data_IF_649798688496
#
_entry.id   IF_649798688496
#
_cell.length_a   1.000
_cell.length_b   1.000
_cell.length_c   1.000
_cell.angle_alpha   90.00
_cell.angle_beta   90.00
_cell.angle_gamma   90.00
#
_symmetry.space_group_name_H-M   'P 1'
#
loop_
_entity.id
_entity.type
_entity.pdbx_description
1 polymer ?
#
# COMPACT_ATOMS: atom_id res chain seq x y z
N UNK A 1 -11.11 -5.41 11.83
CA UNK A 1 -10.22 -4.27 11.11
C UNK A 1 -8.98 -3.92 12.67
N UNK A 2 -9.40 -4.44 13.58
CA UNK A 2 -7.99 -4.49 14.73
C UNK A 2 -6.93 -5.27 14.83
N UNK A 3 -6.75 -6.36 13.40
CA UNK A 3 -5.65 -6.80 12.73
C UNK A 3 -4.55 -5.53 12.01
N UNK A 4 -5.45 -4.14 11.52
CA UNK A 4 -4.56 -3.55 11.07
C UNK A 4 -3.56 -2.44 12.31
N UNK A 5 -4.26 -2.06 13.29
CA UNK A 5 -4.08 -1.77 14.49
C UNK A 5 -2.39 -2.23 15.05
N UNK A 6 -1.88 -3.25 14.29
CA UNK A 6 -0.43 -3.96 14.82
C UNK A 6 0.55 -3.24 13.87
N UNK A 7 -0.18 -2.56 13.06
CA UNK A 7 0.44 -2.35 11.65
C UNK A 7 1.18 -0.62 12.32
N UNK A 8 2.52 -0.45 12.54
CA UNK A 8 2.71 0.89 13.29
C UNK A 8 2.63 2.47 12.49
N UNK A 9 2.39 2.44 11.34
CA UNK A 9 2.08 3.60 10.77
C UNK A 9 0.57 3.90 10.39
N UNK A 10 -0.11 2.61 10.48
CA UNK A 10 -1.44 2.45 10.15
C UNK A 10 -2.84 2.38 11.80
N UNK A 11 -1.88 2.19 12.97
CA UNK A 11 -2.84 2.57 14.10
C UNK A 11 -2.58 3.91 14.45
N UNK A 12 -1.53 4.98 13.54
CA UNK A 12 -1.96 6.33 14.12
C UNK A 12 -2.92 6.71 13.09
N UNK A 13 -3.72 5.97 12.27
CA UNK A 13 -4.83 6.61 11.40
C UNK A 13 -6.21 6.31 12.31
N UNK A 14 -7.11 7.50 12.27
CA UNK A 14 -8.50 6.99 13.27
C UNK A 14 -9.42 5.79 12.67
N UNK A 15 -9.58 4.74 13.16
CA UNK A 15 -9.93 3.30 12.99
C UNK A 15 -11.41 3.34 12.04
N UNK A 16 -12.02 4.49 12.28
CA UNK A 16 -13.59 4.91 11.97
C UNK A 16 -13.45 4.86 10.41
N UNK A 17 -12.19 5.67 10.24
CA UNK A 17 -12.56 6.37 8.64
C UNK A 17 -11.56 4.86 7.22
N UNK A 18 -10.97 4.19 8.09
CA UNK A 18 -10.24 3.32 7.13
C UNK A 18 -10.63 2.62 6.02
N UNK A 19 -12.41 2.44 6.76
CA UNK A 19 -12.93 1.30 6.09
C UNK A 19 -13.80 2.07 5.17
N UNK A 20 -14.09 3.70 5.61
CA UNK A 20 -14.91 4.17 4.30
C UNK A 20 -13.92 4.86 3.50
N UNK A 21 -12.37 5.17 3.55
CA UNK A 21 -11.82 6.10 2.74
C UNK A 21 -11.16 4.92 1.75
N UNK A 22 -11.05 3.49 1.86
CA UNK A 22 -10.67 2.28 1.22
C UNK A 22 -11.86 2.27 0.06
N UNK A 23 -13.35 2.45 0.43
CA UNK A 23 -14.40 2.49 -0.06
C UNK A 23 -14.45 3.79 -1.24
N UNK A 24 -14.59 4.94 -0.85
CA UNK A 24 -14.93 6.16 -1.22
C UNK A 24 -13.10 6.47 -2.63
N UNK A 25 -12.21 6.13 -1.92
CA UNK A 25 -10.75 6.50 -2.79
C UNK A 25 -9.68 5.46 -2.62
N UNK A 26 -10.55 4.03 -2.63
CA UNK A 26 -9.11 2.87 -3.20
C UNK A 26 -9.42 2.72 -4.69
N UNK A 27 -7.81 2.27 -4.76
CA UNK A 27 -7.43 2.00 -6.14
C UNK A 27 -8.08 0.64 -6.55
N UNK A 28 -9.67 0.27 -5.86
CA UNK A 28 -9.98 -1.41 -5.95
C UNK A 28 -9.06 -2.79 -5.92
N UNK A 29 -8.36 -1.82 -5.01
CA UNK A 29 -6.70 -3.40 -5.28
C UNK A 29 -7.68 -4.19 -3.64
N UNK A 30 -8.04 -3.20 -3.16
CA UNK A 30 -8.45 -3.54 -1.44
C UNK A 30 -10.21 -3.60 -1.12
N UNK A 31 -10.63 -4.80 -1.22
CA UNK A 31 -12.21 -4.71 -0.67
C UNK A 31 -12.36 -5.24 0.71
N UNK A 32 -13.52 -3.91 0.57
CA UNK A 32 -14.09 -3.86 2.32
C UNK A 32 -15.57 -4.44 2.59
N UNK A 33 -15.88 -5.53 3.35
CA UNK A 33 -16.59 -6.27 3.77
C UNK A 33 -18.08 -5.41 4.21
N UNK A 34 -19.05 -5.68 3.90
CA UNK A 34 -20.09 -4.81 4.17
C UNK A 34 -20.46 -3.92 5.39
N UNK A 35 -19.91 -4.75 6.48
CA UNK A 35 -19.67 -4.14 7.75
C UNK A 35 -18.65 -3.61 8.57
N UNK A 36 -17.39 -2.78 7.20
CA UNK A 36 -16.29 -2.46 7.90
C UNK A 36 -15.33 -3.01 8.61
N UNK A 37 -15.23 -4.66 8.98
CA UNK A 37 -15.00 -5.03 9.62
C UNK A 37 -13.65 -5.82 9.02
N UNK A 38 -13.88 -6.46 7.70
CA UNK A 38 -12.70 -7.19 7.39
C UNK A 38 -12.30 -6.61 6.10
N UNK A 39 -11.28 -6.55 5.54
CA UNK A 39 -10.64 -6.44 4.31
C UNK A 39 -10.02 -7.36 3.50
N UNK A 40 -9.92 -7.78 2.28
CA UNK A 40 -9.43 -8.76 1.67
C UNK A 40 -8.60 -7.82 0.25
N UNK A 41 -7.66 -8.21 -0.58
CA UNK A 41 -6.85 -8.09 -1.29
C UNK A 41 -7.43 -8.80 -2.94
N UNK A 42 -8.54 -7.85 -3.79
CA UNK A 42 -8.97 -8.04 -4.81
C UNK A 42 -8.91 -8.64 -6.04
N UNK A 43 -7.26 -8.40 -6.43
CA UNK A 43 -6.52 -8.55 -7.38
C UNK A 43 -5.55 -9.80 -6.95
N UNK A 44 -5.27 -10.58 -7.72
CA UNK A 44 -4.16 -11.71 -7.56
C UNK A 44 -2.80 -11.19 -7.14
N UNK A 45 -1.98 -11.36 -7.15
CA UNK A 45 0.09 -11.40 -6.80
C UNK A 45 -0.20 -11.77 -8.63
N UNK A 46 0.31 -10.59 -9.45
CA UNK A 46 1.57 -10.86 -10.79
C UNK A 46 2.17 -11.63 -10.51
N UNK A 47 2.17 -12.24 -11.71
CA UNK A 47 3.39 -13.52 -11.78
C UNK A 47 4.80 -12.88 -11.95
N UNK A 48 5.68 -13.11 -11.07
CA UNK A 48 7.30 -12.84 -10.95
C UNK A 48 8.14 -13.79 -11.69
N UNK A 49 8.16 -13.26 -13.01
CA UNK A 49 9.03 -13.75 -13.84
C UNK A 49 10.35 -12.85 -14.45
N UNK A 50 11.38 -13.55 -15.12
CA UNK A 50 12.59 -12.60 -15.34
C UNK A 50 12.39 -10.98 -15.79
N UNK A 51 11.15 -11.08 -16.63
CA UNK A 51 10.35 -9.95 -17.41
C UNK A 51 9.96 -8.71 -16.16
N UNK A 52 9.01 -9.55 -14.96
CA UNK A 52 8.77 -8.60 -14.30
C UNK A 52 9.61 -8.13 -13.66
N UNK A 53 10.47 -8.95 -13.02
CA UNK A 53 11.64 -8.18 -12.54
C UNK A 53 12.48 -7.26 -13.17
N UNK A 54 13.18 -7.49 -14.48
CA UNK A 54 13.55 -6.70 -15.15
C UNK A 54 12.59 -4.97 -15.06
N UNK A 55 11.40 -4.87 -15.76
CA UNK A 55 10.80 -3.66 -15.67
C UNK A 55 10.64 -3.36 -14.34
N UNK A 56 11.06 -3.92 -12.95
CA UNK A 56 10.92 -3.35 -11.57
C UNK A 56 12.47 -2.78 -11.57
N UNK A 57 13.69 -3.38 -11.81
CA UNK A 57 14.35 -2.77 -11.64
C UNK A 57 15.08 -1.90 -12.73
N UNK A 58 14.49 -1.01 -13.95
CA UNK A 58 14.19 -0.49 -14.86
C UNK A 58 13.66 0.68 -13.93
N UNK A 59 12.89 0.67 -12.82
CA UNK A 59 11.90 1.47 -12.41
C UNK A 59 12.65 1.82 -10.90
N UNK A 60 13.35 1.17 -10.95
CA UNK A 60 14.20 1.30 -9.55
C UNK A 60 15.53 2.34 -9.21
N UNK A 61 15.24 3.41 -8.34
CA UNK A 61 16.54 4.35 -8.17
C UNK A 61 17.19 4.30 -6.85
N UNK A 62 18.53 4.51 -6.74
CA UNK A 62 18.76 4.24 -5.60
C UNK A 62 19.64 5.77 -5.34
N UNK A 63 18.66 6.35 -4.06
CA UNK A 63 19.07 8.01 -3.85
C UNK A 63 19.87 7.48 -2.33
N UNK A 64 21.03 8.21 -2.84
CA UNK A 64 22.38 8.44 -2.39
C UNK A 64 22.34 9.44 -1.17
N UNK A 65 21.09 9.56 -0.04
CA UNK A 65 21.10 11.30 0.35
C UNK A 65 22.00 10.79 1.65
N UNK A 66 23.10 11.53 2.14
CA UNK A 66 23.62 11.65 3.26
C UNK A 66 22.88 12.69 4.29
N UNK A 67 21.73 13.13 4.16
CA UNK A 67 20.75 13.54 5.25
C UNK A 67 19.67 12.91 5.58
N UNK A 68 19.30 12.33 6.68
CA UNK A 68 18.00 11.53 7.59
C UNK A 68 17.30 11.51 6.60
N UNK A 69 16.83 10.53 5.82
CA UNK A 69 15.26 10.79 5.14
C UNK A 69 14.22 10.13 5.78
N UNK A 70 13.35 11.07 6.42
CA UNK A 70 12.31 11.09 7.03
C UNK A 70 11.55 9.94 6.14
N UNK A 71 10.82 9.58 6.76
CA UNK A 71 10.12 7.79 6.25
C UNK A 71 9.07 8.11 5.19
N UNK A 72 8.77 9.38 4.78
CA UNK A 72 7.43 9.53 4.68
C UNK A 72 7.73 9.80 2.55
N UNK A 73 8.37 9.60 2.03
CA UNK A 73 8.33 10.04 0.37
C UNK A 73 8.16 8.26 -0.80
N UNK A 74 7.99 7.22 -0.16
CA UNK A 74 7.96 6.55 -1.09
C UNK A 74 6.60 5.56 -1.19
N UNK A 75 5.47 6.79 -1.76
CA UNK A 75 4.34 6.15 -2.63
C UNK A 75 4.18 6.71 -3.82
N UNK A 76 4.61 7.30 -4.75
CA UNK A 76 4.61 8.04 -5.58
C UNK A 76 4.98 6.57 -6.91
N UNK A 77 5.67 5.67 -6.11
CA UNK A 77 6.29 4.64 -7.29
C UNK A 77 5.03 3.66 -7.77
N UNK A 78 4.04 3.46 -6.96
CA UNK A 78 3.04 2.62 -7.46
C UNK A 78 2.19 2.71 -8.73
N UNK A 79 1.91 3.70 -9.21
CA UNK A 79 0.94 4.42 -10.32
C UNK A 79 2.32 5.32 -11.84
N UNK A 80 2.70 3.90 -12.00
CA UNK A 80 2.94 4.05 -13.35
C UNK A 80 3.26 2.93 -14.07
#
# INVERSE_FOLDING_TARGET
>A
MECLLTFARLKTIVHGIIGNALREHGSGLIEVDETNTKLRRAKPMPEINDEYNMLSKEKTIHCVSNLACHPIFFIDYIYL
#
